data_IF_447202478260
#
_entry.id   IF_447202478260
#
_cell.length_a   1.000
_cell.length_b   1.000
_cell.length_c   1.000
_cell.angle_alpha   90.00
_cell.angle_beta   90.00
_cell.angle_gamma   90.00
#
_symmetry.space_group_name_H-M   'P 1'
#
loop_
_entity.id
_entity.type
_entity.pdbx_description
1 polymer ?
#
# COMPACT_ATOMS: atom_id res chain seq x y z
N UNK A 1 10.95 21.02 0.05
CA UNK A 1 11.26 21.16 1.71
C UNK A 1 11.97 21.45 2.31
N UNK A 2 12.23 22.73 3.01
CA UNK A 2 13.52 23.46 3.62
C UNK A 2 13.72 21.93 4.54
N UNK A 3 15.08 22.15 5.07
CA UNK A 3 15.25 21.02 6.28
C UNK A 3 14.28 21.75 8.00
N UNK A 4 13.60 20.35 7.94
CA UNK A 4 12.58 20.33 9.41
C UNK A 4 13.66 19.50 9.58
N UNK A 5 14.86 19.97 10.85
CA UNK A 5 14.85 18.44 11.81
C UNK A 5 16.15 18.09 10.85
N UNK A 6 17.42 17.99 11.46
CA UNK A 6 18.99 17.24 11.39
C UNK A 6 18.65 16.00 11.78
N UNK A 7 17.50 15.29 12.54
CA UNK A 7 17.08 14.00 13.45
C UNK A 7 16.06 13.35 12.47
N UNK A 8 15.40 13.92 11.92
CA UNK A 8 14.28 12.88 10.96
C UNK A 8 14.89 12.94 9.71
N UNK A 9 15.24 11.41 9.21
CA UNK A 9 15.14 10.58 8.51
C UNK A 9 14.03 10.18 7.43
N UNK A 10 14.26 9.81 6.21
CA UNK A 10 12.99 9.38 5.55
C UNK A 10 13.71 8.44 4.46
N UNK A 11 12.39 7.68 4.25
CA UNK A 11 12.45 6.77 3.04
C UNK A 11 10.78 6.65 2.01
N UNK A 12 10.67 6.98 1.02
CA UNK A 12 9.66 7.16 0.42
C UNK A 12 9.75 6.65 -0.91
N UNK A 13 8.61 6.52 -1.73
CA UNK A 13 8.80 6.28 -3.26
C UNK A 13 8.67 7.24 -4.39
N UNK A 14 9.08 7.00 -5.21
CA UNK A 14 8.86 7.97 -6.78
C UNK A 14 8.33 7.15 -7.42
N UNK A 15 7.64 7.55 -8.19
CA UNK A 15 7.00 6.73 -9.45
C UNK A 15 7.80 6.27 -10.41
N UNK A 16 8.22 5.16 -11.31
CA UNK A 16 8.83 5.13 -12.14
C UNK A 16 8.04 6.15 -13.42
N UNK A 17 7.15 6.62 -13.47
CA UNK A 17 7.01 7.74 -15.13
C UNK A 17 7.60 8.94 -14.90
N UNK A 18 8.03 9.66 -13.56
CA UNK A 18 8.45 10.57 -13.32
C UNK A 18 10.13 10.47 -13.34
N UNK A 19 10.69 9.03 -13.28
CA UNK A 19 12.32 8.97 -13.17
C UNK A 19 12.44 8.32 -14.38
N UNK A 20 12.50 8.60 -15.97
CA UNK A 20 12.50 7.68 -16.48
C UNK A 20 13.83 7.03 -16.79
N UNK A 21 14.99 7.74 -16.37
CA UNK A 21 16.25 7.18 -16.51
C UNK A 21 16.57 6.01 -15.76
N UNK A 22 16.18 6.62 -14.65
CA UNK A 22 16.40 5.25 -13.14
C UNK A 22 15.20 4.15 -13.40
N UNK A 23 14.11 4.18 -14.14
CA UNK A 23 12.91 3.61 -14.40
C UNK A 23 13.50 2.00 -15.83
N UNK A 24 14.39 2.60 -16.77
CA UNK A 24 14.77 2.12 -18.08
C UNK A 24 16.04 1.37 -17.44
N UNK A 25 17.32 1.37 -16.67
CA UNK A 25 18.21 0.89 -15.97
C UNK A 25 18.02 -0.82 -16.10
N UNK A 26 18.63 -1.30 -17.21
CA UNK A 26 18.06 -3.04 -17.23
C UNK A 26 18.58 -3.77 -16.23
N UNK A 27 17.84 -4.94 -16.35
CA UNK A 27 17.79 -6.12 -14.96
C UNK A 27 19.19 -6.39 -14.82
N UNK A 28 20.01 -6.47 -15.51
CA UNK A 28 21.26 -7.43 -15.70
C UNK A 28 22.38 -6.76 -14.93
N UNK A 29 21.82 -5.41 -14.38
CA UNK A 29 22.27 -4.20 -13.25
C UNK A 29 21.89 -4.80 -12.14
N UNK A 30 20.74 -5.55 -11.57
CA UNK A 30 20.11 -6.01 -10.63
C UNK A 30 20.70 -7.38 -10.11
N UNK A 31 20.85 -6.97 -8.44
CA UNK A 31 20.97 -8.42 -7.92
C UNK A 31 20.00 -8.73 -6.69
N UNK A 32 19.86 -9.46 -6.33
CA UNK A 32 18.89 -10.18 -5.24
C UNK A 32 19.13 -9.47 -4.40
N UNK A 33 18.18 -8.79 -3.42
CA UNK A 33 17.78 -8.03 -2.23
C UNK A 33 18.08 -9.32 -1.14
N UNK A 34 18.95 -8.35 -0.19
CA UNK A 34 19.20 -9.36 0.54
C UNK A 34 18.21 -8.68 1.92
N UNK A 35 16.92 -9.76 1.75
CA UNK A 35 15.75 -9.99 2.37
C UNK A 35 15.84 -11.06 3.20
N UNK A 36 15.12 -11.50 4.68
CA UNK A 36 14.72 -12.31 4.99
C UNK A 36 14.13 -13.46 3.98
N UNK A 37 13.03 -12.89 3.42
CA UNK A 37 11.69 -13.64 2.14
C UNK A 37 12.33 -13.76 1.17
N UNK A 38 13.65 -13.50 0.92
CA UNK A 38 14.48 -13.84 -0.36
C UNK A 38 15.26 -15.05 0.40
N UNK A 39 15.99 -15.20 1.50
CA UNK A 39 16.56 -16.11 1.79
C UNK A 39 15.85 -17.40 2.41
N UNK A 40 14.92 -17.11 2.88
CA UNK A 40 13.97 -18.41 2.92
C UNK A 40 13.12 -19.05 1.73
N UNK A 41 13.45 -20.15 1.74
CA UNK A 41 13.60 -21.14 0.49
C UNK A 41 12.13 -22.18 1.34
N UNK A 42 11.01 -21.50 1.04
CA UNK A 42 9.87 -22.18 1.08
C UNK A 42 9.97 -23.20 0.08
N UNK A 43 9.25 -24.70 0.37
CA UNK A 43 8.91 -25.31 -0.93
C UNK A 43 8.16 -24.83 -2.11
N UNK A 44 7.78 -23.23 -1.78
CA UNK A 44 6.87 -22.99 -2.87
C UNK A 44 7.91 -21.65 -3.49
N UNK A 45 8.35 -21.34 -3.11
CA UNK A 45 8.87 -19.84 -3.52
C UNK A 45 10.35 -20.42 -4.80
N UNK A 46 9.91 -20.33 -5.37
CA UNK A 46 10.72 -20.31 -6.77
C UNK A 46 11.57 -19.38 -6.63
N UNK A 47 12.75 -19.57 -7.01
CA UNK A 47 14.05 -18.58 -6.91
C UNK A 47 13.96 -17.46 -8.28
N UNK A 48 13.19 -17.79 -8.98
CA UNK A 48 12.66 -17.14 -10.20
C UNK A 48 11.81 -15.63 -9.67
N UNK A 49 11.20 -15.95 -8.18
CA UNK A 49 9.89 -14.83 -7.58
C UNK A 49 11.06 -13.87 -6.98
N UNK A 50 12.01 -14.11 -6.72
CA UNK A 50 13.49 -13.18 -5.86
C UNK A 50 13.32 -11.69 -6.45
N UNK A 51 12.73 -11.07 -5.08
CA UNK A 51 13.19 -9.42 -5.23
C UNK A 51 14.30 -8.85 -5.60
N UNK A 52 14.54 -8.20 -6.79
CA UNK A 52 15.91 -7.65 -7.33
C UNK A 52 16.00 -6.36 -7.05
N UNK A 53 17.13 -5.91 -6.95
CA UNK A 53 17.03 -4.50 -6.64
C UNK A 53 18.74 -3.89 -7.13
N UNK A 54 18.64 -2.27 -7.38
CA UNK A 54 19.82 -1.81 -7.76
C UNK A 54 20.28 -0.69 -6.73
N UNK A 55 21.42 -0.28 -6.02
CA UNK A 55 21.86 0.56 -5.44
C UNK A 55 22.25 1.62 -6.27
N UNK A 56 22.33 2.92 -6.34
CA UNK A 56 22.72 4.40 -7.12
C UNK A 56 22.64 5.67 -5.81
N UNK A 57 22.68 6.21 -7.05
CA UNK A 57 22.60 7.85 -6.33
C UNK A 57 21.82 8.70 -7.49
N UNK A 58 20.47 9.67 -7.26
CA UNK A 58 20.80 10.33 -8.40
C UNK A 58 20.16 11.79 -7.28
N UNK A 59 19.93 12.90 -7.88
CA UNK A 59 19.34 14.13 -7.16
C UNK A 59 17.95 14.85 -7.43
N UNK A 60 17.24 13.96 -6.14
CA UNK A 60 16.06 14.70 -5.50
C UNK A 60 15.47 15.35 -5.11
N UNK A 61 14.51 16.46 -5.37
CA UNK A 61 14.94 17.84 -4.56
C UNK A 61 15.63 18.54 -4.48
N UNK A 62 16.68 18.72 -4.83
CA UNK A 62 17.87 19.48 -5.07
C UNK A 62 18.98 19.45 -4.46
N UNK A 63 19.07 17.98 -3.95
CA UNK A 63 20.54 17.12 -2.89
C UNK A 63 20.11 15.54 -3.70
N UNK A 64 21.45 15.22 -3.76
CA UNK A 64 21.96 14.30 -4.35
C UNK A 64 21.53 13.20 -2.91
N UNK A 65 20.92 12.27 -3.56
CA UNK A 65 20.13 11.16 -2.46
C UNK A 65 20.74 9.71 -2.61
N UNK A 66 20.45 8.75 -1.62
CA UNK A 66 20.19 7.70 -1.96
C UNK A 66 19.02 6.96 -2.70
N UNK A 67 19.14 6.16 -3.61
CA UNK A 67 18.24 5.49 -4.25
C UNK A 67 18.22 3.68 -4.65
N UNK A 68 17.17 3.33 -4.04
CA UNK A 68 17.07 1.97 -4.22
C UNK A 68 15.62 1.90 -5.07
N UNK A 69 16.34 1.37 -6.22
CA UNK A 69 15.22 0.06 -7.16
C UNK A 69 14.75 -1.35 -6.97
N UNK A 70 13.95 -1.72 -6.78
CA UNK A 70 13.41 -3.08 -6.42
C UNK A 70 12.47 -3.82 -7.76
N UNK A 71 12.97 -4.36 -8.17
CA UNK A 71 12.15 -5.08 -9.22
C UNK A 71 11.44 -6.54 -8.55
N UNK A 72 9.94 -6.56 -8.57
CA UNK A 72 9.59 -7.77 -7.80
C UNK A 72 8.76 -8.53 -9.12
N UNK A 73 9.79 -9.90 -9.81
CA UNK A 73 9.29 -10.66 -10.75
C UNK A 73 8.13 -11.40 -10.86
N UNK A 74 7.40 -11.90 -9.63
CA UNK A 74 5.92 -11.85 -9.32
C UNK A 74 4.93 -10.94 -10.20
N UNK A 75 4.92 -9.72 -9.37
CA UNK A 75 4.15 -8.48 -10.00
C UNK A 75 4.41 -7.83 -11.25
N UNK A 76 5.83 -8.20 -12.41
CA UNK A 76 5.92 -8.17 -13.37
C UNK A 76 5.21 -8.96 -14.42
N UNK A 77 5.04 -10.28 -13.42
CA UNK A 77 4.50 -11.23 -14.34
C UNK A 77 2.92 -11.39 -14.89
N UNK A 78 1.89 -10.77 -13.72
CA UNK A 78 0.80 -10.44 -13.49
C UNK A 78 0.77 -9.12 -14.40
N UNK A 79 1.71 -8.33 -13.91
CA UNK A 79 1.02 -6.76 -14.75
C UNK A 79 1.43 -7.11 -16.16
N UNK A 80 2.35 -7.94 -16.78
CA UNK A 80 2.93 -8.17 -18.35
C UNK A 80 1.29 -9.12 -19.04
N UNK A 81 0.74 -10.02 -17.88
CA UNK A 81 -0.86 -10.51 -18.27
C UNK A 81 -1.68 -9.60 -18.55
N UNK A 82 -2.05 -8.76 -17.54
CA UNK A 82 -2.51 -7.37 -17.54
C UNK A 82 -2.91 -7.31 -18.71
N UNK A 83 -1.75 -6.40 -19.11
CA UNK A 83 -1.36 -5.71 -20.49
C UNK A 83 -1.57 -6.45 -21.47
N UNK A 84 -1.40 -7.97 -21.68
CA UNK A 84 -1.60 -8.79 -22.57
C UNK A 84 -3.61 -8.58 -23.03
N UNK A 85 -4.00 -9.32 -22.04
CA UNK A 85 -5.15 -9.23 -22.13
C UNK A 85 -6.23 -7.55 -22.12
N UNK A 86 -5.60 -6.29 -22.04
CA UNK A 86 -6.15 -5.05 -22.02
C UNK A 86 -5.57 -5.12 -23.40
N UNK A 87 -4.34 -5.38 -23.93
CA UNK A 87 -4.49 -4.88 -25.50
C UNK A 87 -4.90 -5.54 -26.57
N UNK A 88 -5.53 -7.40 -26.34
CA UNK A 88 -6.65 -7.37 -26.91
C UNK A 88 -7.74 -6.74 -27.08
N UNK A 89 -8.05 -6.51 -25.55
CA UNK A 89 -9.89 -6.13 -26.10
C UNK A 89 -9.64 -4.63 -27.08
N UNK A 90 -8.62 -4.12 -26.31
CA UNK A 90 -8.18 -2.25 -27.57
C UNK A 90 -8.37 -3.13 -28.76
N UNK A 91 -7.34 -4.41 -28.92
CA UNK A 91 -7.66 -4.45 -30.78
C UNK A 91 -9.28 -4.97 -31.26
N UNK A 92 -9.85 -5.71 -30.18
CA UNK A 92 -10.95 -5.99 -30.87
C UNK A 92 -12.26 -4.55 -30.96
N UNK A 93 -11.82 -4.05 -30.19
CA UNK A 93 -12.37 -2.74 -30.62
C UNK A 93 -12.41 -1.88 -31.41
N UNK A 94 -10.89 -2.02 -31.88
CA UNK A 94 -10.20 -1.07 -32.62
C UNK A 94 -10.67 -1.83 -34.21
N UNK A 95 -10.94 -3.25 -33.78
CA UNK A 95 -11.78 -3.76 -35.31
C UNK A 95 -13.20 -3.37 -35.39
N UNK A 96 -14.29 -3.72 -34.86
CA UNK A 96 -15.50 -2.67 -34.44
C UNK A 96 -14.71 -1.36 -34.72
N UNK A 97 -14.60 -0.50 -34.56
CA UNK A 97 -14.07 0.84 -35.24
C UNK A 97 -13.75 1.01 -36.94
N UNK A 98 -12.72 0.21 -37.34
CA UNK A 98 -12.38 -0.02 -38.26
C UNK A 98 -13.22 -0.48 -39.35
N UNK A 99 -14.44 -1.47 -39.08
CA UNK A 99 -15.86 -1.74 -39.59
C UNK A 99 -16.77 -0.81 -39.92
N UNK A 100 -16.74 -0.07 -38.41
CA UNK A 100 -17.93 1.19 -38.59
C UNK A 100 -17.32 2.43 -39.65
N UNK A 101 -16.40 2.36 -39.81
CA UNK A 101 -15.43 3.65 -40.18
C UNK A 101 -15.32 3.34 -41.93
N UNK A 102 -15.00 1.75 -41.95
CA UNK A 102 -14.98 1.34 -43.50
C UNK A 102 -16.71 1.38 -44.00
N UNK A 103 -17.79 0.71 -43.69
CA UNK A 103 -18.90 0.40 -43.86
C UNK A 103 -19.28 2.49 -44.02
N UNK A 104 -19.04 3.55 -43.63
CA UNK A 104 -19.34 4.58 -44.14
C UNK A 104 -20.16 5.19 -43.04
N UNK A 105 -20.73 4.46 -42.01
CA UNK A 105 -21.71 4.86 -41.19
C UNK A 105 -21.78 6.37 -41.08
N UNK A 106 -22.98 7.16 -40.45
CA UNK A 106 -23.42 8.19 -39.84
C UNK A 106 -22.26 8.46 -38.00
N UNK A 107 -21.86 9.48 -38.47
CA UNK A 107 -20.84 9.61 -37.87
C UNK A 107 -19.42 8.88 -37.24
N UNK A 108 -19.25 8.17 -38.49
CA UNK A 108 -18.02 7.12 -38.15
C UNK A 108 -16.82 7.49 -39.35
N UNK A 109 -17.98 8.67 -40.38
CA UNK A 109 -16.53 9.02 -41.70
C UNK A 109 -15.73 9.99 -41.26
N UNK A 110 -15.74 10.95 -40.31
CA UNK A 110 -14.58 12.00 -39.97
C UNK A 110 -13.55 10.95 -38.97
N UNK A 111 -12.24 10.65 -39.91
CA UNK A 111 -11.41 10.32 -38.54
C UNK A 111 -10.99 10.82 -37.56
N UNK A 112 -11.23 12.27 -37.10
CA UNK A 112 -11.45 12.91 -35.86
C UNK A 112 -12.43 12.32 -34.78
N UNK A 113 -13.48 12.02 -35.23
CA UNK A 113 -14.34 11.12 -34.56
C UNK A 113 -14.35 9.98 -34.02
N UNK A 114 -13.33 8.95 -35.04
CA UNK A 114 -12.80 8.06 -35.14
C UNK A 114 -11.87 7.90 -33.47
N UNK A 115 -10.71 8.87 -33.77
CA UNK A 115 -10.17 9.31 -33.11
C UNK A 115 -10.22 9.53 -31.40
N UNK A 116 -11.20 10.38 -31.31
CA UNK A 116 -11.51 10.70 -29.84
C UNK A 116 -12.75 9.64 -29.17
N UNK A 117 -13.43 8.79 -30.09
CA UNK A 117 -13.80 7.44 -29.68
C UNK A 117 -12.48 6.34 -28.99
N UNK A 118 -11.62 6.13 -29.82
CA UNK A 118 -10.66 5.70 -29.65
C UNK A 118 -9.86 6.24 -28.30
N UNK A 119 -9.91 7.24 -28.14
CA UNK A 119 -9.31 8.38 -27.04
C UNK A 119 -10.64 7.51 -25.65
N UNK A 120 -11.80 7.28 -25.55
CA UNK A 120 -12.52 6.89 -24.50
C UNK A 120 -12.48 5.41 -24.54
N UNK A 121 -11.91 4.70 -25.17
CA UNK A 121 -11.75 3.30 -25.01
C UNK A 121 -10.70 2.97 -24.15
N UNK A 122 -9.64 3.79 -24.39
CA UNK A 122 -8.37 4.17 -23.58
C UNK A 122 -8.31 4.53 -21.74
N UNK A 123 -9.20 6.01 -21.99
CA UNK A 123 -9.50 5.83 -20.38
C UNK A 123 -10.58 5.07 -19.87
N UNK A 124 -11.39 4.40 -20.18
CA UNK A 124 -12.15 2.89 -19.43
C UNK A 124 -11.43 2.10 -18.96
N UNK A 125 -10.06 2.00 -20.19
CA UNK A 125 -9.24 1.01 -20.05
C UNK A 125 -7.74 0.69 -19.15
N UNK A 126 -7.71 2.41 -18.73
CA UNK A 126 -6.57 3.25 -18.18
C UNK A 126 -5.46 2.54 -18.93
N UNK A 127 -5.15 2.40 -20.01
CA UNK A 127 -3.56 2.44 -20.85
C UNK A 127 -3.47 3.64 -21.75
N UNK A 128 -2.15 3.59 -21.90
CA UNK A 128 -2.29 4.65 -22.20
C UNK A 128 -2.48 4.75 -24.26
N UNK A 129 -2.81 5.95 -24.35
CA UNK A 129 -3.57 6.36 -25.92
C UNK A 129 -2.54 6.09 -27.01
N UNK A 130 -1.23 6.12 -26.46
CA UNK A 130 0.30 6.01 -27.44
C UNK A 130 0.45 4.81 -27.69
N UNK A 131 -0.38 3.52 -27.36
CA UNK A 131 -0.17 2.31 -27.70
C UNK A 131 -0.66 1.94 -28.85
N UNK A 132 -1.54 2.18 -29.70
CA UNK A 132 -1.48 2.30 -31.13
C UNK A 132 -1.11 3.30 -32.07
N UNK A 133 -0.98 3.19 -33.00
CA UNK A 133 -0.89 4.16 -33.54
C UNK A 133 -1.97 3.80 -34.96
N UNK A 134 -2.75 5.10 -35.10
CA UNK A 134 -4.15 4.91 -36.03
C UNK A 134 -3.92 5.76 -37.62
N UNK A 135 -3.61 5.09 -38.48
CA UNK A 135 -3.39 5.80 -39.36
C UNK A 135 -4.61 5.63 -40.70
N UNK A 136 -5.39 6.61 -40.55
CA UNK A 136 -6.58 6.82 -41.37
C UNK A 136 -6.31 7.06 -43.28
N UNK A 137 -6.64 6.55 -44.30
CA UNK A 137 -6.39 6.55 -45.85
C UNK A 137 -7.39 6.17 -46.54
N UNK A 138 -7.35 6.70 -47.99
CA UNK A 138 -8.90 6.78 -48.69
C UNK A 138 -8.46 5.10 -49.71
N UNK A 139 -9.23 4.07 -49.83
CA UNK A 139 -8.89 3.14 -50.49
C UNK A 139 -9.96 2.94 -51.41
N UNK A 140 -10.22 3.26 -52.65
CA UNK A 140 -11.06 2.65 -53.71
C UNK A 140 -12.19 4.06 -53.61
N UNK A 141 -12.27 4.90 -53.43
CA UNK A 141 -12.71 5.99 -53.10
C UNK A 141 -13.64 5.59 -51.68
N UNK A 142 -13.17 4.73 -50.57
CA UNK A 142 -13.93 4.66 -49.63
C UNK A 142 -12.91 4.97 -48.28
N UNK A 143 -13.40 5.51 -47.13
CA UNK A 143 -12.50 5.79 -45.69
C UNK A 143 -11.79 4.21 -45.57
N UNK A 144 -10.89 4.46 -45.28
CA UNK A 144 -10.40 3.06 -44.38
C UNK A 144 -9.58 3.61 -43.39
N UNK A 145 -9.21 2.88 -42.79
CA UNK A 145 -7.96 2.93 -41.32
C UNK A 145 -7.04 1.69 -41.42
N UNK A 146 -6.19 1.61 -41.33
CA UNK A 146 -5.17 0.87 -40.11
C UNK A 146 -4.75 0.95 -38.81
N UNK A 147 -4.58 -0.04 -38.10
CA UNK A 147 -3.95 0.90 -36.90
C UNK A 147 -2.98 -0.48 -36.35
N UNK A 148 -1.67 -0.02 -35.77
CA UNK A 148 -0.58 -0.81 -35.46
C UNK A 148 0.24 -0.77 -34.07
N UNK A 149 0.71 -1.86 -33.57
CA UNK A 149 1.02 -1.05 -32.15
C UNK A 149 2.59 -0.95 -31.91
N UNK A 150 2.55 0.22 -31.61
CA UNK A 150 3.73 1.06 -31.36
C UNK A 150 4.50 0.12 -30.47
N UNK A 151 5.12 -0.69 -31.02
CA UNK A 151 6.28 -1.49 -30.25
C UNK A 151 6.86 -0.58 -29.14
N UNK A 152 7.27 0.33 -29.58
CA UNK A 152 8.62 1.19 -28.57
C UNK A 152 7.75 1.77 -27.58
N UNK A 153 6.63 2.37 -27.28
CA UNK A 153 5.89 2.44 -26.12
C UNK A 153 5.60 1.47 -25.55
N UNK A 154 5.06 0.31 -26.03
CA UNK A 154 4.55 -1.18 -25.31
C UNK A 154 6.09 -1.26 -24.48
N UNK A 155 7.17 -1.49 -24.94
CA UNK A 155 8.30 -1.82 -24.72
C UNK A 155 8.73 -1.05 -23.76
N UNK A 156 8.93 0.38 -23.46
CA UNK A 156 9.07 1.26 -22.99
C UNK A 156 7.95 1.49 -21.20
N UNK A 157 6.69 0.76 -21.91
CA UNK A 157 5.80 1.00 -20.53
C UNK A 157 6.33 -0.40 -19.54
N UNK A 158 6.67 -1.68 -20.15
CA UNK A 158 7.23 -2.83 -20.08
C UNK A 158 8.18 -3.31 -18.80
N UNK A 159 9.33 -2.31 -19.60
CA UNK A 159 10.44 -1.99 -18.87
C UNK A 159 10.11 -1.43 -17.26
N UNK A 160 9.15 -0.81 -17.18
CA UNK A 160 9.13 0.26 -15.83
C UNK A 160 8.44 -0.55 -15.10
N UNK A 161 7.60 -2.10 -15.43
CA UNK A 161 6.47 -2.38 -14.60
C UNK A 161 7.69 -2.93 -13.77
N UNK A 162 6.76 -3.41 -12.51
CA UNK A 162 7.57 -3.91 -11.46
C UNK A 162 8.19 -3.32 -10.47
N UNK A 163 9.02 -2.18 -11.11
CA UNK A 163 10.16 -1.56 -10.74
C UNK A 163 9.27 -0.49 -9.30
N UNK A 164 10.16 -0.13 -8.63
CA UNK A 164 9.54 0.75 -7.51
C UNK A 164 10.53 1.25 -7.35
N UNK A 165 11.14 2.97 -7.38
CA UNK A 165 11.86 3.80 -6.71
C UNK A 165 11.88 4.12 -5.48
N UNK A 166 12.62 3.87 -4.71
CA UNK A 166 12.54 4.19 -3.30
C UNK A 166 14.28 5.16 -3.48
N UNK A 167 13.83 6.66 -2.64
CA UNK A 167 14.32 7.85 -1.86
C UNK A 167 14.51 7.82 -0.67
N UNK A 168 15.93 7.98 -0.52
CA UNK A 168 16.52 7.76 0.81
C UNK A 168 17.45 8.96 1.57
N UNK A 169 17.42 9.53 2.87
CA UNK A 169 18.35 10.34 2.88
C UNK A 169 19.65 9.35 4.13
N UNK A 170 19.20 8.42 4.65
CA UNK A 170 19.92 7.17 4.67
C UNK A 170 21.17 6.63 4.17
N UNK A 171 22.18 7.37 4.49
CA UNK A 171 23.20 6.66 3.33
C UNK A 171 23.74 5.72 4.23
N UNK A 172 23.83 5.33 5.26
CA UNK A 172 24.37 4.24 5.92
C UNK A 172 23.23 3.07 6.30
N UNK A 173 22.17 2.65 5.44
CA UNK A 173 21.64 1.60 6.14
C UNK A 173 21.80 1.00 4.88
N UNK A 174 21.51 -0.31 4.66
CA UNK A 174 21.80 -1.27 4.41
C UNK A 174 20.46 -1.14 3.06
N UNK A 175 20.31 -1.84 2.11
CA UNK A 175 19.22 -1.75 1.05
C UNK A 175 17.67 -2.83 1.43
N UNK A 176 18.55 -3.77 1.99
CA UNK A 176 17.55 -4.92 2.72
C UNK A 176 16.87 -4.04 3.89
N UNK A 177 17.49 -3.27 5.08
CA UNK A 177 16.97 -2.44 6.00
C UNK A 177 16.23 -1.23 5.23
N UNK A 178 16.33 -0.57 4.11
CA UNK A 178 15.75 0.29 3.62
C UNK A 178 14.48 -0.05 2.57
N UNK A 179 14.58 -1.33 2.32
CA UNK A 179 13.27 -1.52 1.74
C UNK A 179 12.45 -2.31 2.54
N UNK A 180 13.19 -2.74 3.61
CA UNK A 180 11.98 -3.41 4.58
C UNK A 180 11.46 -2.46 5.81
N UNK A 181 12.06 -1.20 5.67
CA UNK A 181 11.52 -0.36 6.60
C UNK A 181 9.97 -0.03 5.45
N UNK A 182 10.45 0.54 3.92
CA UNK A 182 9.35 0.95 3.57
C UNK A 182 8.71 -0.50 3.26
N UNK A 183 8.40 -1.60 3.14
CA UNK A 183 7.36 -2.69 3.32
C UNK A 183 6.18 -2.19 4.46
N UNK A 184 6.95 -2.03 5.35
CA UNK A 184 6.67 -1.78 6.93
C UNK A 184 5.83 -0.79 7.20
N UNK A 185 5.62 -0.02 6.13
CA UNK A 185 4.68 1.35 5.92
C UNK A 185 3.68 0.75 5.88
N UNK A 186 2.73 0.07 5.41
CA UNK A 186 1.92 -0.74 5.13
C UNK A 186 1.22 -1.13 6.07
N UNK A 187 1.77 -1.45 7.28
CA UNK A 187 1.82 -1.77 8.61
C UNK A 187 1.04 -0.54 9.21
N UNK A 188 1.90 0.29 9.16
CA UNK A 188 1.47 1.46 9.69
C UNK A 188 0.35 1.80 9.03
N UNK A 189 0.13 2.12 7.84
CA UNK A 189 -1.06 2.59 6.58
C UNK A 189 -2.26 1.78 6.99
N UNK A 190 -2.00 0.08 7.57
CA UNK A 190 -3.57 -0.60 8.05
C UNK A 190 -3.50 -0.81 9.12
N UNK A 191 -2.84 0.28 10.17
CA UNK A 191 -3.58 0.86 11.85
C UNK A 191 -3.93 2.24 11.38
N UNK A 192 -3.30 2.70 10.63
CA UNK A 192 -3.89 4.18 10.48
C UNK A 192 -5.85 4.22 9.74
N UNK A 193 -5.77 3.25 8.73
CA UNK A 193 -6.80 2.65 8.30
C UNK A 193 -7.92 1.82 9.33
N UNK A 194 -7.24 1.33 10.42
CA UNK A 194 -7.96 0.71 11.46
C UNK A 194 -8.53 1.99 12.21
N UNK A 195 -7.25 3.07 12.52
CA UNK A 195 -8.31 4.31 13.17
C UNK A 195 -9.00 5.21 12.65
N UNK A 196 -9.16 4.51 11.24
CA UNK A 196 -10.44 5.36 10.96
C UNK A 196 -12.48 4.72 11.01
N UNK A 197 -12.10 3.18 12.09
CA UNK A 197 -12.95 2.41 12.28
C UNK A 197 -13.54 3.76 13.43
N UNK A 198 -14.61 3.84 13.73
CA UNK A 198 -15.43 4.45 14.88
C UNK A 198 -15.38 3.58 16.03
N UNK A 199 -15.02 2.52 16.23
CA UNK A 199 -15.27 1.17 17.05
C UNK A 199 -13.62 1.00 17.64
N UNK A 200 -12.66 1.80 16.71
CA UNK A 200 -11.34 1.36 17.18
C UNK A 200 -10.73 2.79 17.73
N UNK A 201 -9.69 3.35 17.09
CA UNK A 201 -9.38 4.28 17.19
C UNK A 201 -10.00 5.13 16.21
N UNK A 202 -10.93 5.87 17.16
CA UNK A 202 -11.48 6.97 16.53
C UNK A 202 -11.25 8.02 15.38
N UNK A 203 -10.59 7.97 14.76
CA UNK A 203 -9.99 9.33 13.79
C UNK A 203 -11.42 9.89 13.38
N UNK A 204 -12.06 9.52 12.81
CA UNK A 204 -13.24 9.56 11.93
C UNK A 204 -14.38 8.84 12.54
N UNK A 205 -15.97 9.26 12.45
CA UNK A 205 -16.01 10.54 12.30
C UNK A 205 -15.32 11.75 13.79
N UNK A 206 -15.20 13.10 12.48
CA UNK A 206 -14.72 14.09 13.64
C UNK A 206 -15.32 15.10 13.75
N UNK A 207 -16.23 14.88 14.86
CA UNK A 207 -17.47 15.81 15.55
C UNK A 207 -17.13 17.12 15.71
N UNK A 208 -15.65 17.20 15.86
CA UNK A 208 -15.45 18.46 16.16
C UNK A 208 -15.01 19.63 14.79
N UNK A 209 -15.40 20.88 14.94
CA UNK A 209 -15.26 22.01 14.00
C UNK A 209 -14.16 23.05 14.33
N UNK A 210 -13.11 22.97 15.55
CA UNK A 210 -12.42 23.94 15.78
C UNK A 210 -10.62 23.45 15.52
N UNK A 211 -9.65 24.11 14.47
CA UNK A 211 -8.46 23.65 14.69
C UNK A 211 -7.93 23.02 15.85
N UNK A 212 -8.35 23.88 16.56
CA UNK A 212 -7.65 23.40 18.15
C UNK A 212 -7.74 21.91 18.43
N UNK A 213 -8.96 21.58 18.89
CA UNK A 213 -10.19 20.44 19.16
C UNK A 213 -9.75 19.63 18.25
N UNK A 214 -9.70 19.27 16.88
CA UNK A 214 -9.04 18.54 15.74
C UNK A 214 -7.71 18.11 16.11
N UNK A 215 -6.79 18.77 16.29
CA UNK A 215 -5.29 18.66 16.61
C UNK A 215 -5.58 17.89 18.40
N UNK A 216 -6.18 18.03 18.76
CA UNK A 216 -6.19 17.01 20.28
C UNK A 216 -6.92 16.00 19.74
N UNK A 217 -7.81 15.92 19.32
CA UNK A 217 -8.55 14.75 18.97
C UNK A 217 -7.97 13.49 18.12
N UNK A 218 -6.81 14.48 17.15
CA UNK A 218 -5.87 13.36 16.41
C UNK A 218 -4.71 12.79 17.16
N UNK A 219 -4.62 13.89 18.45
CA UNK A 219 -3.30 13.45 19.40
C UNK A 219 -3.73 12.16 20.08
N UNK A 220 -5.27 12.28 21.12
CA UNK A 220 -5.60 11.39 21.72
C UNK A 220 -5.60 10.01 20.72
N UNK A 221 -5.91 10.07 19.56
CA UNK A 221 -6.17 8.76 18.85
C UNK A 221 -5.05 8.06 18.62
N UNK A 222 -3.29 9.04 18.38
CA UNK A 222 -2.04 8.44 18.08
C UNK A 222 -1.90 7.97 19.67
N UNK A 223 -2.17 8.91 19.99
CA UNK A 223 -1.74 8.37 21.90
C UNK A 223 -2.64 6.82 21.75
N UNK A 224 -3.67 6.78 21.91
CA UNK A 224 -4.79 5.27 21.92
C UNK A 224 -3.57 4.40 21.17
N UNK A 225 -3.65 4.46 20.34
CA UNK A 225 -3.05 3.59 18.91
C UNK A 225 -1.38 3.13 19.58
N UNK A 226 -0.79 4.02 19.96
CA UNK A 226 0.17 3.97 20.84
C UNK A 226 -0.24 3.06 21.67
N UNK A 227 -0.49 2.81 23.03
CA UNK A 227 -1.07 1.85 24.29
C UNK A 227 -1.88 1.02 23.03
N UNK A 228 -2.13 0.72 22.49
CA UNK A 228 -3.01 -0.72 21.51
C UNK A 228 -1.87 -1.28 20.89
N UNK A 229 -1.05 -0.78 20.33
CA UNK A 229 0.47 -1.27 19.83
C UNK A 229 1.64 -1.83 20.63
N UNK A 230 1.75 -1.16 21.62
CA UNK A 230 2.10 -2.21 22.66
C UNK A 230 1.78 -2.92 23.46
N UNK A 231 0.76 -2.80 23.85
CA UNK A 231 0.01 -4.06 24.62
C UNK A 231 -0.20 -4.97 23.66
N UNK A 232 -0.66 -4.77 22.34
CA UNK A 232 -0.21 -6.36 21.34
C UNK A 232 1.10 -6.85 21.47
N UNK A 233 2.15 -5.67 21.50
CA UNK A 233 3.72 -6.07 20.99
C UNK A 233 4.06 -7.27 22.26
N UNK A 234 3.17 -6.63 24.09
CA UNK A 234 3.32 -7.58 25.10
C UNK A 234 2.77 -9.09 25.00
N UNK A 235 1.41 -8.88 24.49
CA UNK A 235 0.67 -9.86 24.17
C UNK A 235 1.58 -11.03 23.04
N UNK A 236 2.08 -10.51 22.00
CA UNK A 236 2.73 -11.22 21.28
C UNK A 236 4.45 -11.61 22.06
N UNK A 237 4.89 -10.92 22.92
CA UNK A 237 6.08 -11.53 23.86
C UNK A 237 5.57 -12.41 24.55
N UNK A 238 4.42 -12.38 25.38
CA UNK A 238 4.09 -13.83 26.26
C UNK A 238 3.06 -14.86 25.40
N UNK A 239 3.83 -15.45 24.03
CA UNK A 239 2.52 -15.77 23.00
C UNK A 239 1.60 -16.10 22.68
N UNK A 240 0.51 -14.67 23.10
CA UNK A 240 -0.60 -14.49 22.16
C UNK A 240 -0.71 -13.44 21.08
N UNK A 241 -0.98 -14.11 19.65
CA UNK A 241 -0.94 -13.87 18.67
C UNK A 241 -2.17 -13.25 17.96
N UNK A 242 -2.87 -12.08 19.14
CA UNK A 242 -3.54 -11.51 19.02
C UNK A 242 -3.41 -10.06 18.46
N UNK A 243 -4.71 -9.69 17.26
CA UNK A 243 -5.03 -8.73 16.46
C UNK A 243 -5.30 -7.81 17.58
N UNK A 244 -5.21 -6.15 16.87
CA UNK A 244 -5.57 -5.01 17.66
C UNK A 244 -7.03 -4.86 18.27
N UNK A 245 -7.67 -5.41 17.29
CA UNK A 245 -9.07 -5.67 17.40
C UNK A 245 -9.79 -6.32 18.11
N UNK A 246 -8.63 -7.67 18.30
CA UNK A 246 -9.00 -9.07 19.71
C UNK A 246 -8.64 -8.30 21.00
N UNK A 247 -7.87 -7.58 21.00
CA UNK A 247 -7.37 -6.89 22.34
C UNK A 247 -7.88 -6.14 22.56
N UNK A 248 -8.67 -5.33 22.12
CA UNK A 248 -9.51 -4.17 22.39
C UNK A 248 -10.89 -4.71 22.79
N UNK A 249 -11.71 -5.72 21.64
CA UNK A 249 -12.77 -6.19 22.16
C UNK A 249 -13.04 -7.46 23.30
N UNK A 250 -11.59 -8.02 24.05
CA UNK A 250 -11.47 -8.40 25.03
C UNK A 250 -11.07 -7.33 26.48
N UNK A 251 -10.75 -6.33 26.00
CA UNK A 251 -10.60 -5.33 27.13
C UNK A 251 -11.59 -4.70 27.26
N UNK A 252 -12.34 -4.25 26.28
CA UNK A 252 -13.73 -4.03 26.08
C UNK A 252 -14.60 -4.96 27.15
N UNK A 253 -14.62 -6.27 26.70
CA UNK A 253 -15.90 -6.76 27.98
C UNK A 253 -15.04 -7.30 28.86
N UNK A 254 -14.19 -6.97 29.37
CA UNK A 254 -14.03 -6.60 31.34
C UNK A 254 -14.67 -6.11 31.87
N UNK A 255 -15.54 -6.52 33.09
CA UNK A 255 -16.73 -6.10 33.61
C UNK A 255 -16.31 -5.70 35.23
N UNK A 256 -16.81 -4.64 35.85
CA UNK A 256 -16.43 -4.62 36.79
C UNK A 256 -17.67 -4.76 37.92
N UNK A 257 -18.14 -5.88 38.87
CA UNK A 257 -18.91 -5.19 39.65
C UNK A 257 -18.90 -4.27 40.62
N UNK A 258 -19.86 -3.41 40.97
CA UNK A 258 -19.97 -2.25 42.14
C UNK A 258 -21.25 -2.46 43.15
N UNK A 259 -20.85 -3.18 44.05
CA UNK A 259 -21.80 -3.48 45.62
C UNK A 259 -21.35 -2.81 46.51
N UNK A 260 -22.72 -2.56 47.38
CA UNK A 260 -22.74 -1.95 49.07
C UNK A 260 -22.60 -3.04 49.73
N UNK A 261 -21.94 -3.37 50.72
CA UNK A 261 -22.39 -4.53 51.92
C UNK A 261 -23.04 -3.53 52.97
N UNK A 262 -24.02 -4.14 53.62
CA UNK A 262 -24.78 -3.67 54.82
C UNK A 262 -23.42 -3.51 55.85
N UNK A 263 -23.58 -2.05 56.16
CA UNK A 263 -22.45 -1.63 57.21
C UNK A 263 -21.44 -0.67 56.66
N UNK A 264 -21.14 -0.63 55.28
CA UNK A 264 -20.31 -0.24 54.47
C UNK A 264 -20.28 1.05 53.93
N UNK A 265 -20.12 2.73 54.06
CA UNK A 265 -20.43 3.64 53.53
C UNK A 265 -19.68 4.07 52.30
N UNK A 266 -18.47 3.07 51.93
CA UNK A 266 -17.89 2.99 50.80
C UNK A 266 -17.83 1.61 49.51
N UNK A 267 -18.39 2.27 48.08
CA UNK A 267 -18.58 0.60 47.61
C UNK A 267 -17.82 0.23 47.43
N UNK A 268 -17.76 -1.38 47.15
CA UNK A 268 -16.75 -1.99 47.21
C UNK A 268 -16.93 -2.65 45.41
N UNK A 269 -15.47 -2.53 44.81
CA UNK A 269 -15.44 -3.19 42.81
C UNK A 269 -15.14 -4.17 43.04
N UNK A 270 -15.13 -5.09 42.16
CA UNK A 270 -14.65 -6.57 42.11
C UNK A 270 -14.37 -6.59 40.42
N UNK A 271 -13.42 -7.53 39.75
CA UNK A 271 -13.52 -7.40 38.52
C UNK A 271 -14.58 -8.78 38.60
N UNK A 272 -15.29 -9.30 37.73
CA UNK A 272 -16.60 -10.24 37.41
C UNK A 272 -15.47 -11.24 36.70
N UNK A 273 -15.58 -12.54 37.14
CA UNK A 273 -14.62 -13.69 36.48
C UNK A 273 -14.42 -13.45 34.92
N UNK A 274 -12.60 -12.97 34.56
CA UNK A 274 -12.52 -12.77 33.28
C UNK A 274 -11.90 -14.47 32.80
N UNK A 275 -12.45 -14.03 31.54
CA UNK A 275 -12.23 -14.98 30.40
C UNK A 275 -10.33 -15.06 30.45
N UNK A 276 -10.71 -16.61 29.88
CA UNK A 276 -8.85 -17.05 30.00
C UNK A 276 -8.26 -16.29 29.00
N UNK A 277 -8.44 -15.97 27.61
CA UNK A 277 -7.83 -15.18 26.61
C UNK A 277 -7.83 -13.41 27.80
N UNK A 278 -8.87 -12.72 28.72
CA UNK A 278 -8.56 -11.55 29.11
C UNK A 278 -7.25 -11.88 30.26
N UNK A 279 -7.48 -13.00 31.15
CA UNK A 279 -6.23 -13.58 32.38
C UNK A 279 -5.42 -13.46 31.72
N UNK A 280 -4.93 -14.08 30.69
CA UNK A 280 -3.27 -13.48 29.44
C UNK A 280 -3.39 -12.16 29.03
N UNK A 281 -4.28 -11.42 28.77
CA UNK A 281 -4.32 -10.38 28.29
C UNK A 281 -3.71 -8.94 29.21
N UNK A 282 -3.99 -9.28 30.44
CA UNK A 282 -3.85 -9.11 31.71
C UNK A 282 -2.20 -9.18 31.91
N UNK A 283 -2.08 -10.66 32.44
CA UNK A 283 -0.54 -10.97 32.73
C UNK A 283 0.29 -10.61 31.59
N UNK A 284 -0.13 -10.49 29.94
CA UNK A 284 0.72 -9.58 29.24
C UNK A 284 1.18 -8.77 29.68
N UNK A 285 -0.34 -7.52 29.91
CA UNK A 285 -0.33 -6.85 29.70
C UNK A 285 0.87 -6.13 31.58
N UNK A 286 1.30 -7.14 32.36
CA UNK A 286 2.13 -6.84 33.59
C UNK A 286 0.85 -6.52 34.59
N UNK A 287 -0.34 -7.40 34.91
CA UNK A 287 -0.93 -7.41 36.14
C UNK A 287 -1.24 -9.07 36.19
N UNK A 288 -1.61 -9.29 37.20
CA UNK A 288 -2.06 -10.39 38.06
C UNK A 288 -3.57 -10.16 38.95
N UNK A 289 -4.19 -10.59 38.85
CA UNK A 289 -5.52 -11.12 39.30
C UNK A 289 -5.64 -11.93 40.73
N UNK A 290 -5.80 -11.10 41.56
CA UNK A 290 -6.26 -11.85 42.96
C UNK A 290 -7.40 -11.54 43.32
N UNK A 291 -7.74 -12.20 44.27
CA UNK A 291 -9.11 -12.04 45.13
C UNK A 291 -9.73 -11.04 44.56
N UNK A 292 -9.91 -10.82 42.92
CA UNK A 292 -10.82 -10.04 42.31
C UNK A 292 -10.15 -8.74 41.83
N UNK A 293 -9.21 -8.77 42.15
CA UNK A 293 -8.42 -7.70 41.80
C UNK A 293 -6.92 -7.49 41.09
N UNK A 294 -7.67 -6.57 40.15
CA UNK A 294 -6.31 -6.53 39.28
C UNK A 294 -4.98 -5.45 39.77
N UNK A 295 -3.89 -6.36 39.81
CA UNK A 295 -2.82 -5.70 40.86
C UNK A 295 -1.68 -5.64 39.89
N UNK A 296 -0.65 -4.68 39.75
CA UNK A 296 0.68 -4.83 39.38
C UNK A 296 1.29 -5.60 39.85
N UNK A 297 2.82 -6.33 39.78
CA UNK A 297 3.69 -6.93 40.10
C UNK A 297 4.51 -5.92 40.64
N UNK A 298 5.03 -6.01 42.04
CA UNK A 298 5.98 -5.24 42.63
C UNK A 298 7.08 -5.45 41.97
#
# INVERSE_FOLDING_TARGET
MKNAEEHLHFITSYSPYLAPDLARIPLKRFQVLPRRRNQETTENDQEEDRVLYLETTASFWGRERKVLITFNPKTFRKKRHDLKDKTEKVRQELFELRKKHRDGRPHWKDPKAVQARYELVWETLHVSPKLFQLNFYTENGAPAMAFQLNRYQAEAHLQRFAKTILVTDHHDWSAGDSYQAYMDRHVIENQFRRSKNPFHVALMPQYHWTDSKIRIHAFICVVELTYLTLLQQRAKQAGLSLSLRRIMEEARSLRTAIFWMPDERKPRRILEDPTPSQVDLLHAAGFHIKDGWVLQPK
#
